data_IF_972602887915
#
_entry.id   IF_972602887915
#
_cell.length_a   1.000
_cell.length_b   1.000
_cell.length_c   1.000
_cell.angle_alpha   90.00
_cell.angle_beta   90.00
_cell.angle_gamma   90.00
#
_symmetry.space_group_name_H-M   'P 1'
#
loop_
_entity.id
_entity.type
_entity.pdbx_description
1 polymer ?
#
# COMPACT_ATOMS: atom_id res chain seq x y z
N UNK A 1 -17.56 19.14 29.21
CA UNK A 1 -16.34 18.89 28.17
C UNK A 1 -16.22 17.78 27.37
N UNK A 2 -16.64 17.42 25.87
CA UNK A 2 -16.66 16.06 25.63
C UNK A 2 -15.51 15.88 24.76
N UNK A 3 -15.15 15.13 25.28
CA UNK A 3 -13.80 14.12 24.79
C UNK A 3 -14.26 13.55 23.52
N UNK A 4 -13.89 14.59 22.33
CA UNK A 4 -14.14 14.21 20.97
C UNK A 4 -13.06 13.66 20.07
N UNK A 5 -11.96 13.76 20.42
CA UNK A 5 -10.46 13.31 19.53
C UNK A 5 -9.64 12.13 20.03
N UNK A 6 -10.68 10.97 20.51
CA UNK A 6 -10.15 9.93 20.52
C UNK A 6 -9.75 9.67 18.53
N UNK A 7 -8.66 10.23 18.36
CA UNK A 7 -7.96 9.67 17.12
C UNK A 7 -8.38 7.92 17.04
N UNK A 8 -8.34 7.82 15.72
CA UNK A 8 -8.57 5.93 15.49
C UNK A 8 -6.89 6.05 16.08
N UNK A 9 -6.80 4.89 16.84
CA UNK A 9 -5.61 3.91 17.13
C UNK A 9 -5.32 3.34 15.74
N UNK A 10 -3.90 3.71 15.22
CA UNK A 10 -3.69 2.47 14.44
C UNK A 10 -2.63 1.14 14.86
N UNK A 11 -2.56 1.46 16.01
CA UNK A 11 -1.25 0.37 16.83
C UNK A 11 -2.34 -1.29 16.92
N UNK A 12 -3.34 -1.16 16.53
CA UNK A 12 -4.56 -2.43 16.56
C UNK A 12 -4.61 -2.63 14.96
N UNK A 13 -4.00 -2.31 14.11
CA UNK A 13 -4.00 -3.25 12.70
C UNK A 13 -2.99 -3.36 12.49
N UNK A 14 -3.35 -4.65 11.99
CA UNK A 14 -2.12 -5.51 11.43
C UNK A 14 -1.87 -5.12 10.25
N UNK A 15 -0.28 -4.58 10.34
CA UNK A 15 0.68 -3.89 9.39
C UNK A 15 0.40 -4.86 7.98
N UNK A 16 0.00 -6.40 8.01
CA UNK A 16 0.38 -6.78 6.99
C UNK A 16 -0.78 -7.45 6.35
N UNK A 17 -1.89 -6.78 7.16
CA UNK A 17 -3.65 -7.11 6.53
C UNK A 17 -4.00 -6.15 5.88
N UNK A 18 -3.56 -6.06 4.29
CA UNK A 18 -4.22 -4.68 3.73
C UNK A 18 -5.88 -4.20 3.78
N UNK A 19 -6.88 -5.66 3.95
CA UNK A 19 -8.20 -5.35 4.17
C UNK A 19 -8.14 -4.33 5.43
N UNK A 20 -7.73 -4.50 6.57
CA UNK A 20 -7.13 -4.08 7.76
C UNK A 20 -7.02 -2.64 7.91
N UNK A 21 -5.79 -1.98 6.80
CA UNK A 21 -5.40 -1.10 6.53
C UNK A 21 -6.51 -0.12 5.76
N UNK A 22 -7.31 -0.78 4.42
CA UNK A 22 -8.12 -0.13 3.51
C UNK A 22 -9.34 0.16 4.68
N UNK A 23 -9.92 -0.71 5.77
CA UNK A 23 -10.51 -0.31 6.25
C UNK A 23 -10.43 0.69 7.41
N UNK A 24 -9.31 0.57 8.16
CA UNK A 24 -9.11 1.99 8.97
C UNK A 24 -8.88 3.15 8.11
N UNK A 25 -8.03 3.57 6.67
CA UNK A 25 -8.26 4.33 5.93
C UNK A 25 -9.89 4.80 5.71
N UNK A 26 -10.63 3.90 5.31
CA UNK A 26 -12.10 4.58 5.37
C UNK A 26 -12.47 4.83 6.82
N UNK A 27 -12.39 4.51 7.70
CA UNK A 27 -12.70 4.91 9.02
C UNK A 27 -12.19 6.46 9.45
N UNK A 28 -11.03 7.02 9.42
CA UNK A 28 -9.99 7.80 9.57
C UNK A 28 -10.54 9.14 8.41
N UNK A 29 -10.95 8.32 7.21
CA UNK A 29 -11.80 9.76 6.36
C UNK A 29 -13.36 9.86 6.66
N UNK A 30 -14.00 8.69 7.48
CA UNK A 30 -15.22 9.15 8.11
C UNK A 30 -15.03 10.25 8.65
N UNK A 31 -14.31 9.45 10.19
CA UNK A 31 -14.12 10.97 11.06
C UNK A 31 -13.64 12.05 10.72
N UNK A 32 -12.86 12.10 9.77
CA UNK A 32 -12.42 13.70 9.09
C UNK A 32 -14.04 13.98 8.07
N UNK A 33 -14.59 13.30 7.81
CA UNK A 33 -15.95 13.94 7.37
C UNK A 33 -15.58 14.05 5.88
N UNK A 34 -14.49 13.22 5.21
CA UNK A 34 -14.10 13.49 3.96
C UNK A 34 -14.43 12.33 3.07
N UNK A 35 -14.78 11.45 3.20
CA UNK A 35 -15.25 9.66 2.83
C UNK A 35 -15.88 10.34 1.21
N UNK A 36 -15.08 9.87 0.06
CA UNK A 36 -15.82 9.44 -1.21
C UNK A 36 -14.64 8.73 -1.73
N UNK A 37 -15.80 7.42 -2.22
CA UNK A 37 -15.37 6.11 -2.62
C UNK A 37 -14.67 6.42 -4.17
N UNK A 38 -15.28 7.40 -4.84
CA UNK A 38 -14.86 7.22 -6.26
C UNK A 38 -13.67 8.04 -5.86
N UNK A 39 -12.82 8.80 -5.63
CA UNK A 39 -12.02 9.51 -5.06
C UNK A 39 -10.86 8.25 -4.80
N UNK A 40 -11.36 7.00 -3.36
CA UNK A 40 -10.34 6.59 -2.72
C UNK A 40 -10.50 5.38 -4.18
N UNK A 41 -11.04 4.87 -4.80
CA UNK A 41 -11.00 3.64 -6.15
C UNK A 41 -9.58 4.48 -6.91
N UNK A 42 -9.99 6.12 -7.22
CA UNK A 42 -9.39 6.52 -8.30
C UNK A 42 -7.63 6.15 -7.72
N UNK A 43 -7.56 7.03 -6.13
CA UNK A 43 -6.37 6.32 -5.91
C UNK A 43 -5.89 5.28 -5.79
N UNK A 44 -6.59 4.23 -5.44
CA UNK A 44 -5.85 3.01 -5.37
C UNK A 44 -5.66 2.61 -6.60
N UNK A 45 -6.05 3.06 -8.13
CA UNK A 45 -5.92 2.58 -9.65
C UNK A 45 -4.86 3.28 -9.96
N UNK A 46 -4.98 4.35 -9.86
CA UNK A 46 -3.37 5.64 -9.44
C UNK A 46 -2.40 4.83 -9.07
N UNK A 47 -2.39 4.54 -7.76
CA UNK A 47 -0.85 4.29 -6.75
C UNK A 47 -0.51 2.81 -7.05
N UNK A 48 -1.71 1.67 -7.60
CA UNK A 48 -1.26 0.45 -7.98
C UNK A 48 -0.21 0.87 -9.30
N UNK A 49 -0.65 1.27 -10.20
CA UNK A 49 -0.10 1.72 -11.55
C UNK A 49 1.42 2.25 -11.25
N UNK A 50 1.71 3.23 -10.27
CA UNK A 50 3.20 3.94 -9.87
C UNK A 50 3.72 2.86 -9.06
N UNK A 51 3.35 1.67 -8.33
CA UNK A 51 3.95 0.44 -7.69
C UNK A 51 4.07 0.02 -8.70
N UNK A 52 3.69 -0.80 -9.22
CA UNK A 52 4.04 -1.35 -10.92
C UNK A 52 5.37 -0.80 -11.50
N UNK A 53 5.46 0.22 -11.73
CA UNK A 53 6.17 1.16 -12.50
C UNK A 53 7.65 1.12 -11.76
N UNK A 54 7.53 1.51 -10.27
CA UNK A 54 8.17 1.96 -9.53
C UNK A 54 9.26 0.47 -9.39
N UNK A 55 8.53 -0.70 -9.21
CA UNK A 55 8.91 -1.94 -8.94
C UNK A 55 9.63 -2.56 -10.36
N UNK A 56 9.40 -2.44 -11.58
CA UNK A 56 9.93 -2.42 -12.77
C UNK A 56 11.44 -1.70 -12.68
N UNK A 57 11.14 -0.28 -12.75
CA UNK A 57 12.17 0.44 -13.14
C UNK A 57 13.65 0.11 -11.88
N UNK A 58 12.91 -0.14 -10.89
CA UNK A 58 14.33 -0.60 -9.34
C UNK A 58 14.57 -1.97 -10.24
N UNK A 59 14.31 -2.69 -11.22
CA UNK A 59 14.55 -4.02 -11.45
C UNK A 59 13.76 -5.37 -10.82
N UNK A 60 12.87 -4.93 -10.17
CA UNK A 60 12.57 -5.89 -9.63
C UNK A 60 11.40 -7.18 -10.23
N UNK A 61 11.79 -8.33 -10.66
CA UNK A 61 11.20 -9.26 -11.09
C UNK A 61 10.13 -9.65 -10.56
N UNK A 62 9.86 -9.82 -9.10
CA UNK A 62 8.89 -9.96 -8.23
C UNK A 62 9.14 -9.33 -6.86
N UNK A 63 7.56 -9.28 -6.34
CA UNK A 63 7.30 -8.49 -4.90
C UNK A 63 6.34 -9.74 -4.11
N UNK A 64 6.70 -10.02 -3.21
CA UNK A 64 5.74 -10.39 -2.20
C UNK A 64 4.66 -9.73 -2.24
N UNK A 65 3.34 -10.65 -2.09
CA UNK A 65 2.09 -10.13 -1.83
C UNK A 65 1.61 -8.95 -1.28
N UNK A 66 2.20 -9.56 0.24
CA UNK A 66 2.22 -8.49 1.47
C UNK A 66 3.00 -7.20 0.94
N UNK A 67 4.24 -7.19 0.84
CA UNK A 67 5.27 -5.66 0.56
C UNK A 67 4.41 -5.11 -0.47
N UNK A 68 3.59 -5.88 -1.67
CA UNK A 68 2.87 -5.01 -2.83
C UNK A 68 1.69 -4.28 -2.24
N UNK A 69 0.75 -4.96 -1.81
CA UNK A 69 -0.34 -4.20 -1.27
C UNK A 69 0.17 -3.19 -0.27
N UNK A 70 1.32 -3.61 1.09
CA UNK A 70 1.79 -2.53 2.31
C UNK A 70 1.74 -1.48 1.13
N UNK A 71 2.57 -1.36 -0.06
CA UNK A 71 3.75 -0.01 -0.61
C UNK A 71 2.21 0.72 -1.02
N UNK A 72 1.61 0.07 -1.86
CA UNK A 72 0.13 0.48 -2.64
C UNK A 72 -1.07 1.05 -1.50
N UNK A 73 -0.95 0.68 -0.43
CA UNK A 73 -2.04 1.15 0.62
C UNK A 73 -1.45 2.34 1.26
N UNK A 74 -0.08 2.27 1.72
CA UNK A 74 0.30 3.76 2.19
C UNK A 74 0.13 4.53 0.83
N UNK A 75 0.84 4.52 -0.78
CA UNK A 75 0.41 5.10 -1.62
C UNK A 75 -0.71 5.63 -1.59
N UNK A 76 -1.78 5.27 -1.21
CA UNK A 76 -3.24 5.54 -1.05
C UNK A 76 -3.73 6.16 -0.28
N UNK A 77 -2.75 6.33 0.88
CA UNK A 77 -3.18 7.07 2.14
C UNK A 77 -2.89 8.62 1.61
N UNK A 78 -1.92 8.50 1.55
CA UNK A 78 -0.82 10.14 1.14
C UNK A 78 -1.45 10.44 0.02
N UNK A 79 -1.81 10.05 -1.33
CA UNK A 79 -2.67 10.47 -2.13
C UNK A 79 -4.16 10.58 -2.05
N UNK A 80 -4.82 10.02 -0.94
CA UNK A 80 -6.05 10.51 -0.47
C UNK A 80 -6.27 11.17 0.21
N UNK A 81 -5.43 11.40 0.88
CA UNK A 81 -5.53 12.59 1.72
C UNK A 81 -5.09 14.11 1.58
N UNK A 82 -3.76 13.97 0.41
CA UNK A 82 -3.45 14.81 0.09
C UNK A 82 -4.16 16.22 0.03
N UNK A 83 -5.23 16.48 -0.78
CA UNK A 83 -6.09 17.64 -0.55
C UNK A 83 -6.50 18.38 0.88
N UNK A 84 -6.26 17.40 1.50
CA UNK A 84 -6.68 18.43 2.86
C UNK A 84 -5.01 18.90 2.94
N UNK A 85 -4.24 18.97 2.33
CA UNK A 85 -2.65 20.05 2.18
C UNK A 85 -2.28 19.83 4.10
N UNK A 86 -2.43 20.74 4.71
CA UNK A 86 -1.12 20.68 6.29
C UNK A 86 -2.30 20.04 7.16
N UNK A 87 -3.52 20.14 6.94
CA UNK A 87 -4.23 18.93 7.79
C UNK A 87 -4.20 17.71 7.31
N UNK A 88 -3.76 17.22 6.32
CA UNK A 88 -3.43 15.66 6.20
C UNK A 88 -2.96 14.69 7.26
N UNK A 89 -3.67 13.78 7.71
CA UNK A 89 -3.04 12.63 8.58
C UNK A 89 -2.30 12.72 7.71
N UNK A 90 -1.04 12.13 9.31
CA UNK A 90 0.34 11.65 9.13
C UNK A 90 -0.22 10.14 8.63
N UNK A 91 0.71 9.03 7.57
CA UNK A 91 0.20 7.68 7.40
C UNK A 91 1.02 7.16 8.47
N UNK A 92 0.02 6.19 9.27
CA UNK A 92 0.19 5.24 10.41
C UNK A 92 1.18 4.62 10.35
N UNK A 93 1.33 4.18 9.13
CA UNK A 93 2.27 2.54 8.90
C UNK A 93 3.86 3.70 8.25
N UNK A 94 4.54 3.42 8.74
CA UNK A 94 5.83 3.88 8.71
C UNK A 94 6.58 2.98 7.44
N UNK A 95 7.29 3.63 6.46
CA UNK A 95 8.20 2.08 6.02
C UNK A 95 8.66 1.50 6.85
N UNK A 96 8.74 0.29 6.74
CA UNK A 96 9.56 -0.76 7.45
C UNK A 96 10.49 -0.08 7.45
N UNK A 97 11.29 0.30 8.53
CA UNK A 97 12.82 1.11 8.40
C UNK A 97 13.27 -0.24 9.32
N UNK A 98 13.07 -1.61 9.48
CA UNK A 98 13.58 -2.41 10.23
C UNK A 98 13.66 -3.55 9.87
N UNK A 99 12.68 -3.86 8.75
CA UNK A 99 12.39 -5.13 8.03
C UNK A 99 12.75 -4.51 6.40
N UNK A 100 13.72 -6.14 5.97
CA UNK A 100 14.34 -5.92 4.66
C UNK A 100 12.95 -5.78 4.00
N UNK A 101 12.74 -5.55 2.67
CA UNK A 101 11.97 -6.16 2.02
C UNK A 101 11.94 -7.20 1.71
N UNK A 102 12.99 -8.34 2.27
CA UNK A 102 13.05 -9.87 1.94
C UNK A 102 12.80 -10.22 3.16
N UNK A 103 12.14 -9.67 4.01
CA UNK A 103 11.52 -10.07 5.18
C UNK A 103 10.14 -10.47 5.25
N UNK A 104 9.28 -9.90 3.89
CA UNK A 104 8.43 -10.49 3.68
C UNK A 104 7.91 -11.30 2.80
N UNK A 105 8.34 -12.70 3.63
CA UNK A 105 8.65 -14.15 2.92
C UNK A 105 7.01 -14.57 2.76
N UNK A 106 6.70 -14.62 1.45
CA UNK A 106 5.24 -14.88 1.37
C UNK A 106 4.97 -15.22 -0.39
N UNK A 107 3.79 -15.08 -0.85
CA UNK A 107 3.46 -15.72 -2.39
C UNK A 107 3.63 -14.77 -3.11
N UNK A 108 4.19 -14.77 -4.39
CA UNK A 108 4.26 -13.77 -5.02
C UNK A 108 3.01 -13.16 -5.67
N UNK A 109 3.16 -11.48 -5.96
CA UNK A 109 1.73 -10.77 -6.17
C UNK A 109 1.63 -11.59 -7.60
N UNK A 110 0.13 -11.87 -7.73
CA UNK A 110 -0.37 -12.71 -9.23
C UNK A 110 -0.50 -11.23 -10.04
N UNK A 111 -0.75 -10.01 -8.58
CA UNK A 111 -1.14 -8.83 -9.60
C UNK A 111 -0.16 -8.44 -10.34
N UNK A 112 1.20 -8.19 -9.81
CA UNK A 112 2.26 -7.59 -10.30
C UNK A 112 2.59 -8.57 -11.33
N UNK A 113 2.30 -9.93 -11.31
CA UNK A 113 2.72 -10.71 -12.15
C UNK A 113 2.08 -10.68 -13.41
N UNK A 114 0.95 -10.21 -13.13
CA UNK A 114 -0.36 -10.38 -14.44
C UNK A 114 0.49 -8.84 -15.34
N UNK A 115 0.71 -8.02 -14.50
CA UNK A 115 1.01 -6.64 -15.04
C UNK A 115 2.29 -6.74 -15.88
N UNK A 116 3.43 -7.59 -15.62
CA UNK A 116 4.52 -7.87 -16.10
C UNK A 116 4.60 -8.67 -16.88
N UNK A 117 3.54 -9.55 -17.36
CA UNK A 117 2.97 -10.64 -18.29
C UNK A 117 2.52 -9.75 -19.92
N UNK A 118 1.37 -8.35 -18.87
CA UNK A 118 0.85 -7.71 -19.97
C UNK A 118 1.84 -6.83 -20.71
N UNK A 119 3.06 -6.37 -20.01
CA UNK A 119 3.69 -5.84 -20.26
C UNK A 119 5.08 -6.12 -21.13
N UNK A 120 4.84 -7.42 -21.75
CA UNK A 120 6.42 -8.06 -22.24
C UNK A 120 7.83 -8.73 -21.36
N UNK A 121 6.97 -8.59 -20.05
CA UNK A 121 8.74 -8.64 -19.07
C UNK A 121 8.47 -9.57 -18.59
N UNK A 122 9.80 -10.33 -18.01
CA UNK A 122 9.62 -11.56 -17.27
C UNK A 122 9.30 -11.85 -16.10
N UNK A 123 8.63 -13.36 -16.10
CA UNK A 123 7.94 -13.25 -14.93
C UNK A 123 8.49 -14.44 -14.12
N UNK A 124 7.99 -14.63 -13.16
CA UNK A 124 9.02 -16.12 -11.92
C UNK A 124 7.65 -17.01 -11.43
N UNK A 125 8.05 -18.05 -10.97
CA UNK A 125 7.00 -18.77 -10.42
C UNK A 125 6.63 -18.86 -8.93
N UNK A 126 5.94 -19.29 -8.43
CA UNK A 126 5.01 -18.72 -7.72
C UNK A 126 5.20 -18.95 -6.26
N UNK A 127 5.96 -19.40 -6.57
CA UNK A 127 7.50 -19.59 -4.82
C UNK A 127 8.86 -19.11 -5.11
N UNK A 128 9.38 -18.14 -5.85
CA UNK A 128 10.53 -17.70 -6.43
C UNK A 128 11.50 -16.88 -5.36
N UNK A 129 11.76 -17.06 -4.04
CA UNK A 129 11.87 -16.15 -3.05
C UNK A 129 13.30 -15.58 -4.22
N UNK A 130 13.27 -14.03 -4.55
CA UNK A 130 13.81 -13.31 -5.08
C UNK A 130 13.74 -11.51 -4.83
N UNK A 131 13.90 -11.07 -3.92
CA UNK A 131 14.60 -9.74 -3.82
C UNK A 131 16.04 -9.68 -4.17
N UNK A 132 16.33 -9.18 -5.45
CA UNK A 132 17.46 -8.86 -5.98
C UNK A 132 17.66 -8.01 -6.78
N UNK A 133 17.82 -6.42 -6.95
CA UNK A 133 18.48 -5.91 -7.47
C UNK A 133 19.94 -5.42 -6.57
N UNK A 134 21.16 -5.39 -7.29
CA UNK A 134 22.33 -5.60 -6.58
C UNK A 134 22.29 -4.33 -5.43
#
# INVERSE_FOLDING_TARGET
>A
MSNAHQGLDASNVDPTDSYARKAFLSAKAGNLNCFDYAKFKMAEAITTVVSYEHLARAGFVSASEQSFYFDIDRLVWDQYFSILGNDAPECPWMRYEGSSRDDHIGPVSDVYQQWRQDHGLPIVGPYTQLDVPD
#
